data_IF_763831095102
#
_entry.id   IF_763831095102
#
_cell.length_a   1.000
_cell.length_b   1.000
_cell.length_c   1.000
_cell.angle_alpha   90.00
_cell.angle_beta   90.00
_cell.angle_gamma   90.00
#
_symmetry.space_group_name_H-M   'P 1'
#
loop_
_entity.id
_entity.type
_entity.pdbx_description
1 polymer ?
#
# COMPACT_ATOMS: atom_id res chain seq x y z
N UNK A 1 24.79 14.91 8.21
CA UNK A 1 26.51 14.36 8.29
C UNK A 1 26.60 13.03 7.61
N UNK A 2 26.03 11.72 7.71
CA UNK A 2 25.92 10.67 6.53
C UNK A 2 25.89 10.57 5.49
N UNK A 3 25.37 11.66 4.63
CA UNK A 3 25.04 11.77 3.01
C UNK A 3 25.52 12.86 2.33
N UNK A 4 26.47 13.67 3.00
CA UNK A 4 27.41 14.99 2.92
C UNK A 4 26.36 16.54 3.51
N UNK A 5 25.02 16.52 3.72
CA UNK A 5 24.68 17.56 4.08
C UNK A 5 24.60 17.70 5.55
N UNK A 6 24.68 18.64 6.27
CA UNK A 6 24.77 18.83 7.62
C UNK A 6 23.86 20.31 8.01
N UNK A 7 23.55 20.59 9.42
CA UNK A 7 22.69 21.22 9.71
C UNK A 7 23.47 22.34 10.98
N UNK A 8 23.38 23.82 10.43
CA UNK A 8 24.80 24.75 11.30
C UNK A 8 23.29 25.95 11.24
N UNK A 9 22.93 26.26 12.56
CA UNK A 9 22.32 27.28 12.63
C UNK A 9 20.73 27.57 12.02
N UNK A 10 20.50 26.47 12.44
CA UNK A 10 19.23 25.82 11.24
C UNK A 10 19.43 25.72 9.72
N UNK A 11 20.58 25.85 9.21
CA UNK A 11 20.62 26.04 7.68
C UNK A 11 21.04 24.67 7.49
N UNK A 12 20.88 24.37 6.45
CA UNK A 12 21.37 22.96 5.49
C UNK A 12 22.59 23.58 5.10
N UNK A 13 23.77 23.31 5.16
CA UNK A 13 25.06 23.51 4.74
C UNK A 13 25.34 21.94 3.68
N UNK A 14 25.98 22.12 2.47
CA UNK A 14 26.58 20.92 1.90
C UNK A 14 27.99 20.78 2.48
N UNK A 15 28.08 19.57 2.67
CA UNK A 15 29.84 19.02 3.23
C UNK A 15 30.47 18.59 2.04
N UNK A 16 32.04 19.01 2.83
CA UNK A 16 33.03 18.61 1.74
C UNK A 16 33.59 17.12 1.76
N UNK A 17 32.84 16.55 2.49
CA UNK A 17 33.25 15.06 2.66
C UNK A 17 32.11 13.85 1.82
N UNK A 18 33.05 13.29 1.25
CA UNK A 18 32.69 11.95 0.36
C UNK A 18 31.27 11.31 1.67
N UNK A 19 29.91 11.29 1.06
CA UNK A 19 29.01 10.63 1.43
C UNK A 19 29.13 9.02 1.94
N UNK A 20 28.63 8.56 3.33
CA UNK A 20 28.99 7.17 3.17
C UNK A 20 27.93 6.74 2.77
N UNK A 21 26.35 7.02 2.46
CA UNK A 21 25.63 7.05 2.12
C UNK A 21 24.91 7.94 1.06
N UNK A 22 23.82 7.41 0.29
CA UNK A 22 23.22 8.34 -0.82
C UNK A 22 22.14 9.10 0.06
N UNK A 23 21.58 9.85 -1.09
CA UNK A 23 20.50 10.97 0.29
C UNK A 23 19.08 10.37 0.52
N UNK A 24 18.89 9.42 -0.82
CA UNK A 24 17.69 8.65 -1.14
C UNK A 24 17.39 7.45 -0.05
N UNK A 25 18.68 6.71 0.22
CA UNK A 25 19.01 6.18 1.29
C UNK A 25 18.37 6.44 2.72
N UNK A 26 19.31 7.99 2.99
CA UNK A 26 19.35 8.35 4.76
C UNK A 26 17.68 8.98 4.56
N UNK A 27 16.87 9.42 3.35
CA UNK A 27 15.60 9.97 3.60
C UNK A 27 14.98 8.72 4.00
N UNK A 28 14.94 7.09 3.48
CA UNK A 28 14.04 6.27 3.23
C UNK A 28 14.71 5.49 5.12
N UNK A 29 15.67 5.46 5.30
CA UNK A 29 15.87 5.53 6.99
C UNK A 29 14.53 6.55 8.01
N UNK A 30 15.02 7.31 7.90
CA UNK A 30 14.06 8.49 8.52
C UNK A 30 12.77 8.65 8.46
N UNK A 31 12.45 7.84 7.52
CA UNK A 31 10.85 7.80 7.01
C UNK A 31 10.40 6.31 7.80
N UNK A 32 11.41 5.78 8.07
CA UNK A 32 10.94 4.08 8.86
C UNK A 32 11.15 4.78 10.22
N UNK A 33 11.73 5.32 10.60
CA UNK A 33 12.30 5.79 11.97
C UNK A 33 11.31 6.54 12.70
N UNK A 34 10.36 8.12 11.59
CA UNK A 34 9.14 8.45 12.04
C UNK A 34 8.37 7.29 11.57
N UNK A 35 8.38 6.77 11.01
CA UNK A 35 6.76 5.84 10.86
C UNK A 35 6.84 4.71 12.56
N UNK A 36 8.25 4.63 12.74
CA UNK A 36 8.29 3.89 14.24
C UNK A 36 7.66 4.60 15.30
N UNK A 37 8.51 6.10 15.42
CA UNK A 37 8.02 6.92 16.28
C UNK A 37 6.78 7.20 16.54
N UNK A 38 5.89 7.38 15.35
CA UNK A 38 4.20 7.62 15.36
C UNK A 38 3.70 6.22 15.76
N UNK A 39 4.45 5.09 16.15
CA UNK A 39 4.02 3.74 16.32
C UNK A 39 4.08 3.27 17.84
N UNK A 40 4.73 4.04 18.16
CA UNK A 40 5.08 4.39 19.62
C UNK A 40 6.57 3.68 19.80
N UNK A 41 7.09 4.11 21.56
CA UNK A 41 8.64 3.51 21.58
C UNK A 41 8.03 1.83 22.20
N UNK A 42 8.80 1.50 21.41
CA UNK A 42 9.27 0.40 21.69
C UNK A 42 8.89 -0.58 23.56
N UNK A 43 7.98 -1.31 23.71
CA UNK A 43 7.81 -1.80 24.90
C UNK A 43 9.05 -1.93 25.41
N UNK A 44 8.78 -1.43 26.61
CA UNK A 44 9.92 -1.98 27.98
C UNK A 44 10.33 -3.84 27.82
N UNK A 45 10.87 -3.95 27.98
CA UNK A 45 11.52 -5.39 28.34
C UNK A 45 10.59 -5.66 29.65
N UNK A 46 9.99 -7.17 29.46
CA UNK A 46 9.19 -7.47 30.32
C UNK A 46 7.42 -6.74 30.11
N UNK A 47 7.24 -5.96 29.08
CA UNK A 47 5.64 -5.51 28.76
C UNK A 47 4.74 -6.44 28.36
N UNK A 48 3.50 -7.02 28.60
CA UNK A 48 2.83 -7.67 28.02
C UNK A 48 2.48 -7.13 26.49
N UNK A 49 2.92 -8.12 25.41
CA UNK A 49 2.13 -7.60 23.95
C UNK A 49 1.00 -8.01 23.89
N UNK A 50 -0.01 -6.98 23.33
CA UNK A 50 -1.66 -7.46 23.04
C UNK A 50 -1.90 -6.84 21.65
N UNK A 51 -1.85 -7.98 20.46
CA UNK A 51 -1.82 -7.76 19.33
C UNK A 51 -2.13 -5.90 18.44
N UNK A 52 -3.91 -5.76 19.54
CA UNK A 52 -4.12 -4.50 18.81
C UNK A 52 -3.60 -2.69 19.59
N UNK A 53 -2.47 -3.36 20.46
CA UNK A 53 -2.24 -2.09 21.13
C UNK A 53 -1.34 -0.62 20.07
N UNK A 54 -2.25 0.08 20.37
CA UNK A 54 -1.74 1.25 19.40
C UNK A 54 -2.11 1.07 18.14
N UNK A 55 -2.94 0.21 17.57
CA UNK A 55 -3.57 0.14 16.67
C UNK A 55 -4.91 1.18 16.93
N UNK A 56 -5.65 0.56 17.88
CA UNK A 56 -7.09 0.94 18.13
C UNK A 56 -7.24 2.44 18.87
N UNK A 57 -7.98 2.79 18.57
CA UNK A 57 -8.46 4.71 19.58
C UNK A 57 -10.26 4.50 19.64
N UNK A 58 -10.42 4.90 20.65
CA UNK A 58 -11.42 5.11 21.29
C UNK A 58 -12.34 5.85 20.39
N UNK A 59 -13.48 5.10 19.66
CA UNK A 59 -14.31 6.06 18.80
C UNK A 59 -15.20 7.04 19.44
N UNK A 60 -15.46 7.29 21.41
CA UNK A 60 -15.92 8.35 21.79
C UNK A 60 -15.14 9.56 22.33
N UNK A 61 -13.92 9.20 23.11
CA UNK A 61 -13.19 9.47 23.50
C UNK A 61 -11.64 10.22 22.94
N UNK A 62 -11.37 8.97 21.69
CA UNK A 62 -10.16 9.61 20.93
C UNK A 62 -9.25 9.06 22.18
N UNK A 63 -9.15 8.50 23.05
CA UNK A 63 -8.08 8.02 23.50
C UNK A 63 -7.67 6.54 23.03
N UNK A 64 -6.17 6.19 23.26
CA UNK A 64 -5.88 4.94 23.03
C UNK A 64 -6.75 3.72 23.47
N UNK A 65 -6.41 2.25 23.05
CA UNK A 65 -7.19 1.17 23.78
C UNK A 65 -6.06 0.86 23.96
N UNK A 66 -6.16 0.21 24.72
CA UNK A 66 -5.25 -1.44 25.68
C UNK A 66 -5.89 -2.72 26.21
N UNK A 67 -5.06 -3.61 25.61
CA UNK A 67 -5.22 -4.52 26.17
C UNK A 67 -5.15 -5.08 27.50
N UNK A 68 -6.35 -6.04 28.01
CA UNK A 68 -5.98 -6.62 29.70
C UNK A 68 -6.06 -7.77 29.59
N UNK A 69 -5.61 -8.45 30.41
CA UNK A 69 -5.48 -10.11 30.32
C UNK A 69 -6.30 -10.55 31.25
N UNK A 70 -7.42 -11.41 31.60
CA UNK A 70 -8.26 -12.11 32.94
C UNK A 70 -7.52 -13.29 32.55
N UNK A 71 -7.24 -14.21 33.64
CA UNK A 71 -7.43 -15.40 34.31
C UNK A 71 -8.71 -15.66 35.16
N UNK A 72 -9.49 -17.02 34.49
CA UNK A 72 -10.43 -17.74 35.35
C UNK A 72 -10.23 -18.88 35.98
N UNK A 73 -10.37 -18.93 37.07
CA UNK A 73 -10.52 -19.90 38.09
C UNK A 73 -9.73 -21.16 37.53
N UNK A 74 -10.83 -20.99 36.59
CA UNK A 74 -10.53 -22.50 35.66
C UNK A 74 -9.09 -22.81 34.76
N UNK A 75 -8.19 -21.51 35.29
CA UNK A 75 -7.14 -21.52 34.56
C UNK A 75 -6.96 -21.12 33.17
N UNK A 76 -8.26 -20.85 32.49
CA UNK A 76 -8.61 -19.93 31.07
C UNK A 76 -8.04 -18.67 31.05
N UNK A 77 -7.18 -18.49 30.09
CA UNK A 77 -6.98 -16.84 30.17
C UNK A 77 -8.02 -15.94 28.65
N UNK A 78 -8.22 -14.74 29.59
CA UNK A 78 -8.94 -14.13 27.90
C UNK A 78 -8.29 -13.09 27.62
N UNK A 79 -8.26 -12.12 26.27
CA UNK A 79 -7.85 -10.95 26.14
C UNK A 79 -8.91 -9.75 26.02
N UNK A 80 -9.25 -8.83 26.75
CA UNK A 80 -10.07 -7.83 26.43
C UNK A 80 -9.22 -6.62 26.40
N UNK A 81 -10.07 -5.48 25.36
CA UNK A 81 -9.72 -4.47 24.95
C UNK A 81 -10.57 -3.43 25.51
N UNK A 82 -10.34 -2.19 26.05
CA UNK A 82 -10.45 -1.10 26.94
C UNK A 82 -9.94 0.24 26.50
N UNK A 83 -10.99 0.81 26.61
CA UNK A 83 -10.27 2.70 26.53
C UNK A 83 -9.79 2.55 27.68
N UNK A 84 -8.45 3.70 27.67
CA UNK A 84 -7.92 3.66 28.53
C UNK A 84 -8.46 4.86 29.42
N UNK A 85 -9.50 5.42 28.79
CA UNK A 85 -10.39 6.72 29.64
C UNK A 85 -9.78 7.83 30.37
N UNK A 86 -8.52 8.33 29.76
CA UNK A 86 -7.21 8.91 30.46
C UNK A 86 -7.64 10.58 30.62
N UNK A 87 -7.80 10.46 31.25
CA UNK A 87 -8.72 12.56 31.42
C UNK A 87 -9.87 12.98 30.93
N UNK A 88 -10.71 11.51 30.43
CA UNK A 88 -11.76 11.61 29.59
C UNK A 88 -13.03 10.90 30.60
N UNK A 89 -14.20 11.29 30.46
CA UNK A 89 -15.64 10.67 30.28
C UNK A 89 -15.98 10.18 29.54
N UNK A 90 -16.08 8.30 29.72
CA UNK A 90 -16.27 7.40 28.22
C UNK A 90 -16.90 6.49 28.59
N UNK A 91 -17.94 6.38 28.45
CA UNK A 91 -19.19 5.05 28.44
C UNK A 91 -18.67 4.03 27.85
N UNK A 92 -17.92 3.61 26.77
CA UNK A 92 -17.24 2.47 26.01
C UNK A 92 -16.81 1.64 26.66
N UNK A 93 -17.29 0.30 26.61
CA UNK A 93 -16.68 -1.05 27.15
C UNK A 93 -16.44 -1.89 27.10
N UNK A 94 -15.29 -2.95 27.34
CA UNK A 94 -14.34 -3.60 26.97
C UNK A 94 -15.03 -4.71 25.98
N UNK A 95 -13.80 -5.06 25.22
CA UNK A 95 -14.50 -6.03 24.09
C UNK A 95 -13.76 -7.40 24.17
N UNK A 96 -14.12 -8.25 24.06
CA UNK A 96 -13.19 -9.71 23.71
C UNK A 96 -12.31 -9.39 22.40
N UNK A 97 -11.29 -10.09 22.76
CA UNK A 97 -10.33 -9.89 21.72
C UNK A 97 -10.84 -11.04 20.39
N UNK A 98 -11.49 -11.90 20.57
CA UNK A 98 -12.34 -13.30 19.44
C UNK A 98 -12.84 -11.66 18.75
N UNK A 99 -13.68 -11.02 19.39
CA UNK A 99 -14.67 -10.55 18.37
C UNK A 99 -14.06 -9.28 17.76
N UNK A 100 -12.93 -8.80 18.03
CA UNK A 100 -12.24 -7.84 16.88
C UNK A 100 -11.69 -8.59 15.83
N UNK A 101 -10.99 -9.40 16.38
CA UNK A 101 -10.20 -10.63 15.41
C UNK A 101 -11.32 -10.86 14.11
N UNK A 102 -12.66 -10.80 14.51
CA UNK A 102 -13.77 -11.65 13.88
C UNK A 102 -14.38 -10.57 12.86
N UNK A 103 -14.07 -9.37 13.52
CA UNK A 103 -14.41 -7.32 12.34
C UNK A 103 -13.20 -7.36 11.68
N UNK A 104 -12.04 -7.74 12.28
CA UNK A 104 -10.60 -7.57 11.06
C UNK A 104 -10.63 -8.39 9.96
N UNK A 105 -11.10 -9.84 10.38
CA UNK A 105 -10.98 -11.03 9.70
C UNK A 105 -11.95 -10.36 8.29
N UNK A 106 -13.50 -10.02 8.19
CA UNK A 106 -14.60 -9.36 7.83
C UNK A 106 -14.26 -8.33 6.93
N UNK A 107 -13.45 -7.29 7.72
CA UNK A 107 -12.97 -6.23 6.87
C UNK A 107 -11.91 -6.58 5.68
N UNK A 108 -10.70 -7.74 6.43
CA UNK A 108 -9.94 -8.42 5.44
C UNK A 108 -10.00 -8.86 4.07
N UNK A 109 -11.86 -9.10 4.48
CA UNK A 109 -12.65 -10.00 3.30
C UNK A 109 -13.57 -9.29 2.15
N UNK A 110 -13.10 -8.07 3.09
CA UNK A 110 -14.13 -6.76 1.97
C UNK A 110 -12.80 -5.88 0.77
N UNK A 111 -11.99 -6.30 1.15
CA UNK A 111 -10.40 -6.07 0.10
C UNK A 111 -10.02 -7.25 -0.74
N UNK A 112 -10.72 -8.34 -0.40
CA UNK A 112 -9.93 -9.70 -0.69
C UNK A 112 -10.29 -9.59 -2.23
N UNK A 113 -9.46 -10.18 -3.10
CA UNK A 113 -9.74 -10.18 -4.92
C UNK A 113 -9.50 -11.69 -5.27
N UNK A 114 -10.55 -11.73 -5.95
CA UNK A 114 -10.39 -13.19 -6.48
C UNK A 114 -8.99 -13.61 -7.71
N UNK A 115 -8.36 -15.05 -7.03
CA UNK A 115 -7.39 -14.97 -8.03
C UNK A 115 -7.17 -14.47 -9.32
N UNK A 116 -8.28 -15.05 -10.21
CA UNK A 116 -8.36 -14.99 -11.40
C UNK A 116 -8.72 -13.34 -11.64
N UNK A 117 -9.13 -12.51 -11.03
CA UNK A 117 -9.29 -11.37 -11.25
C UNK A 117 -7.38 -10.05 -10.81
N UNK A 118 -6.82 -11.24 -9.96
CA UNK A 118 -5.34 -10.31 -9.87
C UNK A 118 -4.72 -11.18 -10.84
N UNK A 119 -4.60 -12.09 -11.56
CA UNK A 119 -3.92 -13.06 -12.30
C UNK A 119 -3.98 -11.99 -13.41
N UNK A 120 -5.43 -11.91 -14.15
CA UNK A 120 -5.83 -11.01 -14.97
C UNK A 120 -4.99 -9.12 -14.98
N UNK A 121 -5.31 -8.62 -13.96
CA UNK A 121 -4.77 -7.40 -13.69
C UNK A 121 -2.94 -7.55 -13.65
N UNK A 122 -2.78 -8.44 -13.21
CA UNK A 122 -0.93 -8.32 -13.51
C UNK A 122 -0.25 -8.46 -14.90
N UNK A 123 -1.13 -9.69 -15.52
CA UNK A 123 -0.84 -9.86 -16.88
C UNK A 123 -1.28 -8.30 -17.40
N UNK A 124 -2.26 -7.75 -17.57
CA UNK A 124 -2.14 -6.24 -18.04
C UNK A 124 -1.27 -5.68 -17.75
N UNK A 125 -1.08 -5.34 -16.51
CA UNK A 125 0.23 -4.25 -15.78
C UNK A 125 1.44 -4.52 -16.62
N UNK A 126 1.85 -6.04 -16.69
CA UNK A 126 2.75 -6.59 -17.12
C UNK A 126 3.03 -6.26 -18.77
N UNK A 127 2.07 -6.17 -19.61
CA UNK A 127 1.81 -5.79 -21.08
C UNK A 127 2.23 -4.65 -21.35
N UNK A 128 1.35 -3.46 -20.40
CA UNK A 128 1.39 -2.61 -20.06
C UNK A 128 2.67 -1.67 -20.19
N UNK A 129 4.21 -2.90 -19.25
CA UNK A 129 4.97 -2.50 -19.18
C UNK A 129 5.97 -2.78 -20.14
N UNK A 130 5.90 -4.00 -20.92
CA UNK A 130 6.69 -4.18 -21.99
C UNK A 130 6.39 -3.40 -23.15
N UNK A 131 5.47 -2.82 -23.37
CA UNK A 131 4.80 -1.60 -24.43
C UNK A 131 5.82 -0.60 -23.93
N UNK A 132 5.55 -0.26 -22.58
CA UNK A 132 6.23 1.11 -22.03
C UNK A 132 7.91 1.27 -22.12
N UNK A 133 8.45 0.18 -21.74
CA UNK A 133 9.62 -0.40 -22.12
C UNK A 133 10.22 -0.39 -23.39
N UNK A 134 9.79 -1.09 -24.31
CA UNK A 134 9.82 -0.84 -25.76
C UNK A 134 10.56 1.06 -25.98
N UNK A 135 9.45 1.75 -25.55
CA UNK A 135 9.45 3.67 -25.85
C UNK A 135 11.16 3.86 -24.57
N UNK A 136 10.72 2.96 -23.69
CA UNK A 136 11.92 4.41 -22.65
C UNK A 136 12.78 3.77 -23.25
N UNK A 137 13.00 2.46 -23.28
CA UNK A 137 14.82 1.83 -23.87
C UNK A 137 15.28 2.58 -24.81
N UNK A 138 14.38 2.92 -25.76
CA UNK A 138 14.46 3.78 -27.31
C UNK A 138 14.99 4.94 -26.67
N UNK A 139 14.64 6.05 -25.72
CA UNK A 139 14.94 7.00 -25.24
C UNK A 139 15.81 6.69 -24.29
N UNK A 140 16.11 5.57 -23.26
CA UNK A 140 17.34 5.74 -22.64
C UNK A 140 18.74 5.36 -23.80
N UNK A 141 18.74 4.45 -24.57
CA UNK A 141 19.54 4.25 -25.64
C UNK A 141 20.07 5.33 -25.93
N UNK A 142 19.07 6.59 -26.47
CA UNK A 142 19.47 7.77 -26.94
C UNK A 142 20.16 8.60 -26.12
N UNK A 143 19.67 8.65 -24.76
CA UNK A 143 20.95 9.13 -23.99
C UNK A 143 22.17 8.87 -23.59
N UNK A 144 22.39 6.86 -23.52
CA UNK A 144 23.79 6.55 -24.07
C UNK A 144 24.47 7.20 -24.47
N UNK A 145 23.83 7.09 -26.00
CA UNK A 145 24.50 7.50 -27.49
C UNK A 145 24.87 8.86 -27.25
N UNK A 146 24.49 9.39 -26.59
CA UNK A 146 24.90 10.98 -26.51
C UNK A 146 25.46 10.92 -25.26
N UNK A 147 25.77 10.28 -24.28
CA UNK A 147 26.78 10.53 -22.95
C UNK A 147 28.18 9.33 -23.44
N UNK A 148 28.06 8.46 -24.21
CA UNK A 148 29.12 7.98 -25.44
C UNK A 148 29.95 9.08 -26.14
N UNK A 149 28.80 10.00 -26.96
CA UNK A 149 29.91 11.38 -27.66
C UNK A 149 30.43 12.17 -27.32
N UNK A 150 30.16 12.56 -25.76
CA UNK A 150 30.06 13.25 -24.81
C UNK A 150 31.79 12.94 -24.11
N UNK A 151 31.57 11.51 -23.88
CA UNK A 151 32.93 11.34 -23.50
C UNK A 151 33.96 11.23 -24.38
N UNK A 152 33.80 10.71 -25.48
CA UNK A 152 34.94 10.67 -26.57
C UNK A 152 34.87 11.97 -27.04
N UNK A 153 34.23 12.96 -27.12
CA UNK A 153 34.46 14.46 -26.99
C UNK A 153 35.86 14.81 -25.46
N UNK A 154 35.22 14.40 -24.58
CA UNK A 154 36.20 14.76 -23.45
C UNK A 154 37.79 14.07 -23.37
N UNK A 155 38.04 12.77 -23.78
CA UNK A 155 39.06 12.12 -24.26
C UNK A 155 39.46 12.76 -25.56
N UNK A 156 39.02 13.67 -26.83
CA UNK A 156 39.84 14.14 -27.47
C UNK A 156 40.29 15.67 -26.88
N UNK A 157 39.27 16.16 -26.23
CA UNK A 157 39.80 17.55 -25.42
C UNK A 157 40.56 17.36 -24.61
N UNK A 158 41.33 16.15 -24.02
CA UNK A 158 42.32 15.59 -23.44
C UNK A 158 43.83 16.15 -24.14
N UNK A 159 43.82 14.94 -25.45
CA UNK A 159 44.34 14.41 -25.94
C UNK A 159 45.02 15.83 -26.46
N UNK A 160 44.59 16.28 -27.20
CA UNK A 160 44.76 18.08 -27.93
C UNK A 160 45.23 18.71 -26.55
N UNK A 161 44.65 19.09 -25.59
CA UNK A 161 45.77 19.55 -24.46
C UNK A 161 46.54 19.13 -24.29
N UNK A 162 47.09 17.91 -24.40
CA UNK A 162 48.80 17.72 -24.39
C UNK A 162 49.51 17.43 -25.18
N UNK A 163 48.77 17.63 -26.68
CA UNK A 163 49.45 18.07 -27.52
C UNK A 163 49.88 19.24 -27.63
N UNK A 164 49.11 20.86 -27.10
CA UNK A 164 49.36 22.00 -26.67
C UNK A 164 48.78 22.48 -27.83
N UNK A 165 47.42 21.60 -28.69
CA UNK A 165 46.64 22.08 -29.95
C UNK A 165 46.03 23.21 -29.26
N UNK A 166 45.25 23.02 -27.88
CA UNK A 166 44.24 24.36 -27.39
C UNK A 166 44.53 25.05 -26.02
N UNK A 167 44.28 26.12 -26.01
CA UNK A 167 44.73 26.85 -24.80
C UNK A 167 44.26 26.36 -23.49
N UNK A 168 44.52 26.51 -22.27
CA UNK A 168 44.36 25.70 -21.09
C UNK A 168 43.14 26.55 -20.64
N UNK A 169 42.65 28.00 -21.08
CA UNK A 169 41.15 28.22 -20.60
C UNK A 169 39.99 27.76 -21.76
N UNK A 170 40.52 27.77 -22.93
CA UNK A 170 39.66 26.47 -23.80
C UNK A 170 39.27 25.64 -23.38
N UNK A 171 40.39 24.40 -22.76
CA UNK A 171 40.04 23.43 -21.94
C UNK A 171 38.97 23.01 -20.94
N UNK A 172 39.72 24.18 -20.16
CA UNK A 172 38.80 24.40 -18.90
C UNK A 172 36.96 24.75 -19.10
N UNK A 173 36.87 25.41 -20.13
CA UNK A 173 35.60 26.00 -20.33
C UNK A 173 35.10 24.78 -21.13
N UNK A 174 35.57 23.96 -22.09
CA UNK A 174 34.93 22.75 -22.53
C UNK A 174 34.89 21.48 -22.14
N UNK A 175 35.73 21.05 -20.81
CA UNK A 175 35.88 20.04 -19.77
C UNK A 175 34.93 20.66 -18.79
N UNK A 176 34.65 20.93 -18.87
CA UNK A 176 33.42 22.01 -17.19
C UNK A 176 32.08 21.71 -17.97
N UNK A 177 32.11 22.50 -19.29
CA UNK A 177 30.75 22.47 -20.05
C UNK A 177 30.30 21.14 -20.58
N UNK A 178 30.96 20.19 -20.59
CA UNK A 178 31.22 18.42 -21.09
C UNK A 178 30.68 17.58 -20.18
N UNK A 179 31.54 17.72 -18.66
CA UNK A 179 31.22 17.17 -17.38
C UNK A 179 30.11 17.49 -16.87
N UNK A 180 29.39 18.43 -16.84
CA UNK A 180 27.84 19.02 -15.98
C UNK A 180 26.96 18.09 -17.29
N UNK A 181 27.00 18.41 -18.50
CA UNK A 181 26.22 17.70 -19.75
C UNK A 181 26.41 16.34 -19.15
N UNK A 182 27.51 15.12 -18.91
CA UNK A 182 27.82 13.71 -18.80
C UNK A 182 27.26 13.94 -17.45
N UNK A 183 26.93 14.05 -16.28
CA UNK A 183 26.31 14.57 -14.82
C UNK A 183 24.89 14.90 -14.88
N UNK A 184 24.03 15.28 -16.16
CA UNK A 184 23.12 15.36 -15.83
C UNK A 184 22.57 14.30 -16.57
N UNK A 185 23.23 14.05 -18.08
CA UNK A 185 22.43 12.60 -18.61
C UNK A 185 22.42 11.81 -17.45
N UNK A 186 23.70 10.91 -16.84
CA UNK A 186 23.71 10.61 -15.69
C UNK A 186 22.64 10.07 -14.68
N UNK A 187 22.14 11.15 -14.43
CA UNK A 187 20.62 11.76 -13.59
C UNK A 187 19.86 11.03 -13.97
N UNK A 188 19.79 11.87 -15.66
CA UNK A 188 18.50 10.96 -16.00
C UNK A 188 18.18 9.42 -16.63
N UNK A 189 19.45 9.10 -17.00
CA UNK A 189 19.61 7.70 -17.27
C UNK A 189 19.51 7.10 -16.04
N UNK A 190 19.68 7.22 -14.67
CA UNK A 190 19.08 6.65 -13.74
C UNK A 190 18.02 6.18 -12.96
N UNK A 191 17.07 7.65 -13.49
CA UNK A 191 15.33 7.93 -12.99
C UNK A 191 14.96 7.01 -14.36
N UNK A 192 15.30 7.04 -15.14
CA UNK A 192 14.26 5.48 -16.07
C UNK A 192 14.63 4.20 -15.94
N UNK A 193 15.42 3.42 -14.87
CA UNK A 193 15.55 2.50 -14.30
C UNK A 193 15.02 1.78 -13.40
N UNK A 194 14.51 2.86 -12.53
CA UNK A 194 14.15 2.71 -10.83
C UNK A 194 12.36 2.81 -11.26
N UNK A 195 11.27 3.55 -12.07
CA UNK A 195 10.49 4.22 -11.76
C UNK A 195 9.90 3.32 -12.06
N UNK A 196 9.41 2.28 -13.76
CA UNK A 196 9.05 1.58 -14.12
C UNK A 196 9.00 0.23 -13.55
N UNK A 197 10.08 -0.64 -13.41
CA UNK A 197 10.00 -1.81 -12.30
C UNK A 197 9.41 -1.59 -10.80
N UNK A 198 9.50 -0.54 -10.56
CA UNK A 198 8.78 0.02 -9.15
C UNK A 198 7.42 -0.01 -9.22
N UNK A 199 6.95 0.39 -10.49
CA UNK A 199 5.41 0.23 -11.09
C UNK A 199 4.93 -0.91 -10.62
N UNK A 200 5.67 -1.95 -11.95
CA UNK A 200 5.38 -3.52 -11.77
C UNK A 200 4.97 -4.26 -10.06
N UNK A 201 6.21 -4.04 -9.47
CA UNK A 201 6.10 -4.98 -8.31
C UNK A 201 5.83 -3.76 -7.47
N UNK A 202 5.55 -3.11 -7.31
CA UNK A 202 4.20 -2.50 -6.14
C UNK A 202 2.98 -2.69 -6.67
N UNK A 203 2.98 -2.71 -7.53
CA UNK A 203 0.99 -3.18 -8.10
C UNK A 203 0.73 -4.56 -8.00
N UNK A 204 1.89 -5.58 -8.30
CA UNK A 204 1.32 -6.73 -8.16
C UNK A 204 1.66 -7.24 -7.05
N UNK A 205 2.20 -6.87 -6.15
CA UNK A 205 2.29 -6.77 -4.49
C UNK A 205 1.27 -6.43 -3.82
N UNK A 206 0.62 -5.17 -4.04
CA UNK A 206 -0.57 -4.95 -3.76
C UNK A 206 -1.72 -5.72 -4.19
N UNK A 207 -1.80 -6.16 -5.29
CA UNK A 207 -2.73 -7.39 -5.37
C UNK A 207 -2.80 -8.59 -4.86
N UNK A 208 -1.58 -9.08 -4.77
CA UNK A 208 -1.64 -10.33 -4.40
C UNK A 208 -1.16 -10.30 -3.13
N UNK A 209 -1.24 -9.03 -2.58
CA UNK A 209 -1.55 -9.22 -0.38
C UNK A 209 -3.20 -8.65 -0.65
N UNK A 210 -3.51 -7.94 -1.46
CA UNK A 210 -5.20 -8.13 -1.31
C UNK A 210 -5.92 -9.27 -1.04
N UNK A 211 -5.56 -10.22 -2.24
CA UNK A 211 -5.96 -11.51 -2.28
C UNK A 211 -5.63 -12.92 -0.91
N UNK A 212 -4.21 -11.96 -0.83
CA UNK A 212 -3.79 -12.97 0.63
C UNK A 212 -3.82 -12.74 2.01
N UNK A 213 -4.86 -11.31 1.91
CA UNK A 213 -4.42 -10.72 3.42
C UNK A 213 -5.27 -11.45 4.54
N UNK A 214 -6.53 -11.80 3.92
CA UNK A 214 -7.79 -12.67 4.93
C UNK A 214 -6.72 -14.03 5.51
N UNK A 215 -6.18 -14.52 4.21
CA UNK A 215 -5.62 -15.87 4.70
C UNK A 215 -4.46 -15.89 5.61
N UNK A 216 -3.36 -14.55 5.34
CA UNK A 216 -2.11 -14.31 5.94
C UNK A 216 -2.41 -13.90 7.67
N UNK A 217 -3.21 -13.42 7.92
CA UNK A 217 -3.87 -12.57 9.01
C UNK A 217 -4.33 -14.01 10.01
N UNK A 218 -5.06 -14.80 9.65
CA UNK A 218 -5.44 -15.71 10.32
C UNK A 218 -4.24 -17.10 11.03
N UNK A 219 -3.02 -16.89 9.97
CA UNK A 219 -1.70 -18.25 10.28
C UNK A 219 -0.78 -16.91 11.35
N UNK A 220 -0.96 -15.77 10.98
CA UNK A 220 0.05 -15.12 11.62
C UNK A 220 -0.02 -14.99 13.29
N UNK A 221 1.60 -14.67 13.60
CA UNK A 221 1.19 -14.26 15.02
C UNK A 221 1.09 -12.70 15.52
N UNK A 222 1.14 -12.40 16.44
CA UNK A 222 0.28 -10.94 17.18
C UNK A 222 1.36 -9.83 16.73
N UNK A 223 2.61 -10.44 15.88
CA UNK A 223 3.14 -9.34 15.96
C UNK A 223 3.09 -9.02 14.15
N UNK A 224 3.23 -10.29 13.56
CA UNK A 224 2.95 -10.33 11.88
C UNK A 224 1.54 -9.47 11.47
N UNK A 225 0.44 -10.08 12.42
CA UNK A 225 -1.37 -9.64 12.63
C UNK A 225 -0.45 -7.90 12.39
N UNK A 226 -0.46 -7.57 13.23
CA UNK A 226 -0.10 -5.72 13.67
C UNK A 226 0.67 -5.17 12.58
N UNK A 227 1.79 -6.29 12.39
CA UNK A 227 2.36 -5.12 10.93
C UNK A 227 1.45 -5.43 9.65
N UNK A 228 0.99 -6.30 8.97
CA UNK A 228 -0.08 -6.42 8.12
C UNK A 228 -1.26 -5.40 8.27
N UNK A 229 -1.60 -5.21 9.11
CA UNK A 229 -2.74 -4.16 9.66
C UNK A 229 -2.09 -2.82 9.48
N UNK A 230 -0.82 -2.31 9.77
CA UNK A 230 0.18 -1.23 10.16
C UNK A 230 0.01 -0.84 8.42
N UNK A 231 0.24 -1.63 7.33
CA UNK A 231 0.28 -1.58 5.57
C UNK A 231 -1.13 -1.53 5.16
N UNK A 232 -2.22 -1.92 5.76
CA UNK A 232 -3.86 -1.95 5.05
C UNK A 232 -4.35 -0.82 5.54
N UNK A 233 -4.55 -0.31 7.12
CA UNK A 233 -5.27 0.81 7.64
C UNK A 233 -4.19 1.54 8.15
N UNK A 234 -5.53 3.28 7.98
CA UNK A 234 -5.09 4.13 7.94
C UNK A 234 -5.78 4.35 9.85
N UNK A 235 -6.84 4.17 9.96
CA UNK A 235 -7.34 4.51 11.42
C UNK A 235 -7.93 2.89 11.53
N UNK A 236 -8.12 2.97 12.94
CA UNK A 236 -8.96 1.60 13.44
C UNK A 236 -9.83 2.21 14.58
N UNK A 237 -11.13 2.70 14.74
CA UNK A 237 -12.20 3.07 15.66
C UNK A 237 -12.85 2.08 16.47
N UNK A 238 -12.90 1.93 17.64
CA UNK A 238 -13.30 1.04 18.61
C UNK A 238 -14.68 2.25 18.88
N UNK A 239 -16.19 1.85 18.69
CA UNK A 239 -17.44 2.22 19.17
C UNK A 239 -17.98 1.43 19.47
N UNK A 240 -19.09 1.09 20.22
CA UNK A 240 -20.10 0.54 20.95
C UNK A 240 -19.45 -1.01 20.91
N UNK A 241 -18.52 -1.56 20.96
CA UNK A 241 -18.04 -2.76 20.52
C UNK A 241 -17.82 -3.22 19.03
N UNK A 242 -18.10 -2.12 18.21
CA UNK A 242 -17.52 -2.32 17.04
C UNK A 242 -16.36 -1.26 16.47
N UNK A 243 -15.77 -2.10 15.22
CA UNK A 243 -14.50 -1.26 14.16
C UNK A 243 -15.11 -0.44 13.35
N UNK A 244 -14.96 0.56 13.73
CA UNK A 244 -14.86 1.87 12.33
C UNK A 244 -13.63 1.61 11.82
N UNK A 245 -13.66 1.15 10.50
CA UNK A 245 -11.91 0.71 9.89
C UNK A 245 -12.21 1.92 8.37
N UNK A 246 -10.66 2.47 8.43
CA UNK A 246 -10.39 3.31 7.53
C UNK A 246 -8.91 2.56 6.62
N UNK A 247 -9.21 2.16 5.46
CA UNK A 247 -8.31 1.85 4.47
C UNK A 247 -6.98 2.85 4.21
N UNK A 248 -5.71 2.56 3.91
CA UNK A 248 -4.65 2.97 3.27
C UNK A 248 -5.16 3.04 1.65
N UNK A 249 -4.47 3.94 0.69
CA UNK A 249 -4.50 3.58 -0.37
C UNK A 249 -3.44 2.91 -0.77
N UNK A 250 -3.79 1.88 -1.47
CA UNK A 250 -4.84 1.68 -2.50
C UNK A 250 -6.04 1.04 -1.87
N UNK A 251 -5.88 -0.01 -1.16
CA UNK A 251 -6.95 -1.10 -0.20
C UNK A 251 -8.41 0.04 -0.12
N UNK A 252 -8.31 1.01 -0.05
CA UNK A 252 -9.36 1.62 0.36
C UNK A 252 -10.41 1.69 -0.98
N UNK A 253 -9.49 1.73 -2.32
CA UNK A 253 -9.81 1.72 -3.76
C UNK A 253 -10.57 0.51 -4.61
N UNK A 254 -9.70 -0.70 -3.85
CA UNK A 254 -10.28 -1.84 -3.79
C UNK A 254 -11.36 -2.43 -2.85
N UNK A 255 -12.20 -1.82 -2.44
CA UNK A 255 -12.86 -2.01 -0.54
C UNK A 255 -13.74 -1.09 -1.78
N UNK A 256 -14.03 -0.39 -1.85
CA UNK A 256 -15.11 0.55 -2.48
C UNK A 256 -15.16 0.04 -3.89
N UNK A 257 -14.48 -0.55 -4.95
CA UNK A 257 -14.58 -1.32 -5.76
C UNK A 257 -15.69 -2.35 -5.89
N UNK A 258 -14.87 -3.40 -4.72
CA UNK A 258 -15.80 -4.92 -4.16
C UNK A 258 -17.44 -4.19 -3.81
N UNK A 259 -17.07 -2.94 -3.36
CA UNK A 259 -18.54 -2.91 -2.29
C UNK A 259 -19.85 -2.59 -3.42
N UNK A 260 -18.79 -1.72 -4.32
CA UNK A 260 -19.98 -1.74 -5.56
C UNK A 260 -20.01 -2.68 -6.71
N UNK A 261 -19.24 -3.62 -7.00
CA UNK A 261 -19.71 -4.69 -7.13
C UNK A 261 -21.04 -5.73 -6.57
N UNK A 262 -20.65 -5.97 -5.80
CA UNK A 262 -21.98 -6.43 -4.47
C UNK A 262 -22.83 -5.88 -4.62
N UNK A 263 -22.98 -4.98 -4.57
CA UNK A 263 -23.85 -3.74 -4.58
C UNK A 263 -25.27 -4.24 -5.69
N UNK A 264 -24.22 -3.98 -7.15
CA UNK A 264 -24.61 -4.36 -8.14
C UNK A 264 -25.15 -5.92 -8.35
N UNK A 265 -24.64 -6.89 -7.74
CA UNK A 265 -25.07 -8.42 -8.48
C UNK A 265 -26.23 -8.55 -7.12
N UNK A 266 -26.42 -8.27 -6.29
CA UNK A 266 -27.68 -7.75 -5.40
C UNK A 266 -28.53 -6.97 -6.08
N UNK A 267 -28.40 -6.12 -6.86
CA UNK A 267 -29.63 -5.68 -7.22
C UNK A 267 -30.35 -6.29 -8.85
N UNK A 268 -29.40 -7.00 -9.09
CA UNK A 268 -29.34 -8.05 -9.97
C UNK A 268 -30.37 -9.27 -9.77
N UNK A 269 -29.94 -9.88 -8.75
CA UNK A 269 -30.23 -11.18 -8.21
C UNK A 269 -31.44 -10.80 -7.95
N UNK A 270 -32.13 -9.88 -6.61
CA UNK A 270 -33.52 -8.99 -6.76
C UNK A 270 -33.85 -9.07 -7.38
N UNK A 271 -34.02 -8.22 -8.87
CA UNK A 271 -34.80 -8.46 -10.29
C UNK A 271 -35.44 -9.70 -10.79
N UNK A 272 -33.64 -10.90 -10.81
CA UNK A 272 -34.53 -11.77 -11.04
C UNK A 272 -35.46 -12.60 -10.59
N UNK A 273 -35.24 -12.79 -8.86
CA UNK A 273 -36.01 -13.39 -7.90
C UNK A 273 -37.82 -12.35 -8.13
N UNK A 274 -37.63 -10.98 -8.21
CA UNK A 274 -39.24 -10.40 -8.73
C UNK A 274 -39.53 -11.17 -9.74
N UNK A 275 -38.47 -11.63 -11.03
CA UNK A 275 -39.42 -12.05 -12.25
C UNK A 275 -39.53 -13.39 -12.02
N UNK A 276 -39.18 -14.32 -11.26
CA UNK A 276 -39.68 -15.58 -11.19
C UNK A 276 -40.90 -15.67 -10.33
N UNK A 277 -40.99 -14.85 -9.18
CA UNK A 277 -42.07 -14.97 -8.38
C UNK A 277 -43.15 -14.51 -9.44
N UNK A 278 -43.30 -13.65 -10.35
CA UNK A 278 -44.48 -13.34 -11.02
C UNK A 278 -45.68 -14.20 -11.99
N UNK A 279 -45.09 -15.70 -11.86
CA UNK A 279 -45.45 -16.69 -12.46
C UNK A 279 -47.05 -16.80 -11.99
N UNK A 280 -47.83 -16.73 -12.14
CA UNK A 280 -49.53 -17.43 -11.37
C UNK A 280 -49.55 -18.91 -12.20
N UNK A 281 -49.60 -19.52 -10.97
CA UNK A 281 -50.14 -20.98 -11.00
C UNK A 281 -51.94 -20.90 -11.76
N UNK A 282 -51.82 -21.52 -13.54
CA UNK A 282 -52.79 -21.73 -13.88
C UNK A 282 -52.95 -22.85 -13.33
N UNK A 283 -54.39 -23.00 -12.30
CA UNK A 283 -55.03 -24.07 -11.89
C UNK A 283 -55.92 -24.39 -13.06
N UNK A 284 -55.81 -25.32 -13.11
CA UNK A 284 -56.59 -26.21 -14.43
C UNK A 284 -57.82 -26.71 -13.83
N UNK A 285 -59.31 -25.76 -13.47
CA UNK A 285 -60.48 -26.31 -13.32
C UNK A 285 -60.79 -26.90 -14.49
N UNK A 286 -61.36 -28.14 -14.18
CA UNK A 286 -62.42 -28.72 -15.52
C UNK A 286 -63.83 -28.36 -15.33
N UNK A 287 -64.60 -28.59 -16.38
CA UNK A 287 -65.69 -28.84 -16.68
C UNK A 287 -66.01 -29.06 -17.89
N UNK A 288 -66.86 -30.16 -17.57
CA UNK A 288 -68.12 -30.94 -18.96
C UNK A 288 -68.84 -29.93 -19.16
N UNK A 289 -69.38 -30.22 -20.40
CA UNK A 289 -70.98 -30.01 -20.63
C UNK A 289 -71.28 -29.82 -21.97
N UNK A 290 -71.30 -30.31 -22.99
CA UNK A 290 -72.02 -30.61 -23.96
C UNK A 290 -73.40 -30.57 -24.15
N UNK A 291 -74.43 -29.72 -24.92
CA UNK A 291 -75.75 -29.66 -25.17
C UNK A 291 -76.48 -30.21 -26.58
N UNK A 292 -76.89 -30.85 -26.73
CA UNK A 292 -77.58 -31.29 -27.72
C UNK A 292 -78.95 -29.68 -28.32
N UNK A 293 -79.29 -30.35 -29.53
CA UNK A 293 -79.87 -28.99 -30.44
C UNK A 293 -81.41 -30.47 -30.25
N UNK A 294 -82.56 -29.48 -29.91
CA UNK A 294 -83.73 -30.23 -30.52
C UNK A 294 -84.68 -29.99 -31.51
N UNK A 295 -85.75 -30.99 -31.74
CA UNK A 295 -86.01 -31.43 -33.13
C UNK A 295 -85.60 -30.79 -34.73
#
# INVERSE_FOLDING_TARGET
MYYGDFIWKDKIHVGVHEPIINKVLWKNVQDILDSRENRGKQAKWGTRHFTFKGLLECGECHRTVTGDKKTKSSGKEYVYYRCTKYKSECSQKPVNENAINEQIEQALKDIELPKDTVDYITEALKDSLDIKRDTTDRERKRLEDRKIKLMTRLDRLYEDKLDNNITEDFYNRKFNEYTEQVTDLDSRISNYTQADIDYYRYGSGILELAHKASKLYRMANDEEKRELLGYLLSNCQLIDKKLVIEYRKPFEMIMKRNTSFRTSENSLTKAKNTLSGALPSVERTGRDSNPQLPP
#
